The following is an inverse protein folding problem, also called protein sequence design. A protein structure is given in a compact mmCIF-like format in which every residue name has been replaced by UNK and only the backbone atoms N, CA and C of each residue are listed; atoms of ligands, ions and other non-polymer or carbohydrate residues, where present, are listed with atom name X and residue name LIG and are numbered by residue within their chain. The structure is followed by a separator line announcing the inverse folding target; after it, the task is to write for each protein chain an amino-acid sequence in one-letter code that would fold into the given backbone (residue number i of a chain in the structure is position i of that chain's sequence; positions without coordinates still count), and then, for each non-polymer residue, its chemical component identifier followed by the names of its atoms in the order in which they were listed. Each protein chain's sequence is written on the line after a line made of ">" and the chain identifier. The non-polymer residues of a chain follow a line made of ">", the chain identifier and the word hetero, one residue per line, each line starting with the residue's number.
data_IF_167698030405
#
_entry.id   IF_167698030405
#
_cell.length_a   1.000
_cell.length_b   1.000
_cell.length_c   1.000
_cell.angle_alpha   90.00
_cell.angle_beta   90.00
_cell.angle_gamma   90.00
#
_symmetry.space_group_name_H-M   'P 1'
#
loop_
_entity.id
_entity.type
_entity.pdbx_description
1 polymer ?
#
# COMPACT_ATOMS: atom_id res chain seq x y z
N UNK A 1 30.19 -17.79 -7.95
CA UNK A 1 29.36 -19.11 -7.53
C UNK A 1 29.25 -19.16 -6.06
N UNK A 2 28.15 -18.67 -5.89
CA UNK A 2 26.65 -18.91 -4.88
C UNK A 2 25.46 -18.96 -5.54
N UNK A 3 24.92 -20.24 -5.17
CA UNK A 3 23.84 -21.20 -5.25
C UNK A 3 22.70 -20.83 -5.04
N UNK A 4 22.11 -20.09 -5.60
CA UNK A 4 20.58 -20.09 -5.71
C UNK A 4 19.60 -20.95 -5.92
N UNK A 5 19.87 -21.95 -4.74
CA UNK A 5 18.44 -22.98 -4.60
C UNK A 5 17.18 -22.48 -5.21
N UNK A 6 16.47 -22.93 -6.91
CA UNK A 6 15.28 -22.98 -6.45
C UNK A 6 14.32 -23.60 -5.89
N UNK A 7 13.25 -23.11 -4.81
CA UNK A 7 12.08 -24.47 -4.63
C UNK A 7 11.22 -23.57 -5.47
N UNK A 8 10.90 -23.83 -6.04
CA UNK A 8 9.66 -23.83 -7.06
C UNK A 8 8.09 -24.12 -6.42
N UNK A 9 7.22 -23.35 -6.13
CA UNK A 9 6.37 -23.52 -5.29
C UNK A 9 5.38 -22.96 -6.80
N UNK A 10 5.00 -24.55 -6.69
CA UNK A 10 3.81 -24.95 -7.78
C UNK A 10 2.56 -24.03 -7.17
N UNK A 11 1.87 -23.46 -8.00
CA UNK A 11 0.17 -23.06 -7.63
C UNK A 11 -0.56 -23.60 -7.23
N UNK A 12 -0.79 -23.78 -6.30
CA UNK A 12 -1.57 -24.82 -5.59
C UNK A 12 -2.83 -23.86 -4.91
N UNK A 13 -4.14 -23.44 -5.62
CA UNK A 13 -5.37 -22.35 -5.03
C UNK A 13 -5.68 -23.45 -3.71
N UNK A 14 -5.82 -22.10 -2.46
CA UNK A 14 -6.44 -22.27 -1.39
C UNK A 14 -7.85 -22.49 -1.60
N UNK A 15 -8.11 -24.45 -1.45
CA UNK A 15 -9.89 -24.92 -1.12
C UNK A 15 -9.89 -24.17 -0.10
N UNK A 16 -10.79 -23.50 0.13
CA UNK A 16 -11.80 -22.86 0.74
C UNK A 16 -12.22 -24.20 1.48
N UNK A 17 -12.30 -24.53 2.45
CA UNK A 17 -12.86 -25.75 3.24
C UNK A 17 -14.01 -24.68 3.82
N UNK A 18 -15.02 -24.64 3.91
CA UNK A 18 -15.74 -24.77 4.96
C UNK A 18 -16.03 -25.40 5.88
N UNK A 19 -15.79 -25.24 7.21
CA UNK A 19 -16.57 -25.65 8.52
C UNK A 19 -16.18 -24.59 9.53
N UNK A 20 -17.20 -24.40 10.36
CA UNK A 20 -17.09 -24.04 11.64
C UNK A 20 -17.46 -22.61 11.73
N UNK A 21 -18.56 -22.38 12.27
CA UNK A 21 -19.09 -20.96 13.10
C UNK A 21 -18.64 -20.95 14.29
N UNK A 22 -17.75 -19.78 14.86
CA UNK A 22 -17.38 -19.61 15.80
C UNK A 22 -17.46 -18.10 16.15
N UNK A 23 -18.13 -17.39 17.53
CA UNK A 23 -18.43 -16.50 17.78
C UNK A 23 -17.22 -16.02 18.05
N UNK A 24 -16.22 -14.86 18.04
CA UNK A 24 -15.20 -14.52 18.44
C UNK A 24 -15.43 -13.28 19.71
N UNK A 25 -15.46 -13.41 20.64
CA UNK A 25 -15.39 -12.50 21.35
C UNK A 25 -14.18 -12.20 22.29
N UNK A 26 -13.32 -11.09 21.88
CA UNK A 26 -12.16 -10.68 22.49
C UNK A 26 -11.68 -9.51 21.73
N UNK A 27 -11.37 -8.32 21.76
CA UNK A 27 -11.22 -7.02 21.26
C UNK A 27 -10.96 -7.12 19.54
N UNK A 28 -10.18 -8.48 18.80
CA UNK A 28 -9.85 -8.23 17.46
C UNK A 28 -11.72 -8.57 16.67
N UNK A 29 -12.48 -9.31 17.50
CA UNK A 29 -13.93 -9.40 17.26
C UNK A 29 -14.33 -7.86 16.70
N UNK A 30 -14.09 -6.70 16.94
CA UNK A 30 -15.04 -5.01 16.74
C UNK A 30 -14.27 -5.26 15.81
N UNK A 31 -13.31 -4.85 15.43
CA UNK A 31 -12.13 -4.54 14.24
C UNK A 31 -12.13 -5.64 12.78
N UNK A 32 -12.31 -6.99 13.42
CA UNK A 32 -13.35 -8.19 12.01
C UNK A 32 -14.30 -7.82 11.67
N UNK A 33 -15.11 -7.40 12.68
CA UNK A 33 -16.75 -6.93 12.68
C UNK A 33 -17.03 -5.91 11.71
N UNK A 34 -16.30 -4.68 11.74
CA UNK A 34 -15.85 -3.82 11.11
C UNK A 34 -15.46 -3.93 9.50
N UNK A 35 -14.57 -4.80 9.44
CA UNK A 35 -13.22 -5.55 8.74
C UNK A 35 -14.25 -6.47 7.62
N UNK A 36 -15.20 -7.05 7.89
CA UNK A 36 -16.04 -8.21 6.85
C UNK A 36 -17.33 -7.63 6.50
N UNK A 37 -17.36 -7.51 5.10
CA UNK A 37 -18.32 -7.55 4.53
C UNK A 37 -19.37 -8.90 4.17
N UNK A 38 -20.05 -8.55 4.91
CA UNK A 38 -21.07 -10.51 5.45
C UNK A 38 -22.32 -9.78 3.83
N UNK A 39 -22.30 -10.78 3.00
CA UNK A 39 -23.33 -10.39 1.41
C UNK A 39 -24.11 -12.04 1.89
N UNK A 40 -25.31 -12.01 1.68
CA UNK A 40 -25.98 -12.72 1.47
C UNK A 40 -26.08 -13.10 -0.16
N UNK A 41 -25.66 -14.83 -0.45
CA UNK A 41 -26.07 -15.31 -1.64
C UNK A 41 -27.10 -16.32 -1.67
N UNK A 42 -27.88 -16.46 -1.50
CA UNK A 42 -28.86 -17.31 -0.65
C UNK A 42 -29.01 -17.91 0.59
N UNK A 43 -29.01 -18.58 1.35
CA UNK A 43 -29.12 -19.35 2.89
C UNK A 43 -27.34 -19.43 3.07
N UNK A 44 -26.36 -18.97 2.64
CA UNK A 44 -25.13 -18.71 3.02
C UNK A 44 -24.94 -17.77 3.10
N UNK A 45 -24.07 -16.97 4.55
CA UNK A 45 -23.06 -15.73 4.77
C UNK A 45 -21.97 -16.40 4.55
N UNK A 46 -21.72 -15.61 2.93
CA UNK A 46 -20.36 -15.52 2.50
C UNK A 46 -19.92 -13.90 3.02
N UNK A 47 -18.53 -14.30 3.53
CA UNK A 47 -17.69 -12.98 4.25
C UNK A 47 -16.15 -13.41 3.19
N UNK A 48 -16.54 -11.79 2.30
CA UNK A 48 -15.33 -11.18 1.81
C UNK A 48 -14.41 -10.83 3.04
N UNK A 49 -13.05 -11.46 2.87
CA UNK A 49 -12.04 -10.23 3.53
C UNK A 49 -11.99 -8.92 2.75
N UNK A 50 -11.80 -7.61 3.41
CA UNK A 50 -11.31 -7.16 3.00
C UNK A 50 -9.54 -6.91 2.70
N UNK A 51 -9.24 -6.85 1.72
CA UNK A 51 -7.73 -6.97 1.00
C UNK A 51 -6.68 -5.70 2.15
N UNK A 52 -7.38 -4.75 2.32
CA UNK A 52 -6.40 -3.60 3.08
C UNK A 52 -6.61 -4.19 4.15
N UNK A 53 -7.08 -4.95 4.87
CA UNK A 53 -7.34 -5.55 6.40
C UNK A 53 -6.97 -7.31 6.49
N UNK A 54 -6.76 -7.94 5.88
CA UNK A 54 -6.15 -9.38 5.85
C UNK A 54 -4.97 -8.80 5.82
N UNK A 55 -4.53 -7.85 5.22
CA UNK A 55 -2.81 -7.29 4.68
C UNK A 55 -2.08 -6.70 6.00
N UNK A 56 -3.04 -5.91 6.73
CA UNK A 56 -2.89 -5.50 8.15
C UNK A 56 -2.64 -6.44 8.58
N UNK A 57 -3.26 -7.60 9.21
CA UNK A 57 -3.49 -8.53 10.10
C UNK A 57 -2.21 -9.58 9.43
N UNK A 58 -1.97 -9.54 8.59
CA UNK A 58 -0.68 -10.65 8.03
C UNK A 58 0.73 -10.08 8.83
N UNK A 59 0.87 -10.91 9.65
CA UNK A 59 2.57 -11.06 10.35
C UNK A 59 3.69 -10.44 9.33
N UNK A 60 3.65 -11.35 8.22
CA UNK A 60 4.92 -10.47 7.38
C UNK A 60 4.56 -9.80 6.49
N UNK A 61 3.75 -9.04 5.84
CA UNK A 61 3.38 -8.01 5.23
C UNK A 61 3.51 -6.90 6.03
N UNK A 62 2.25 -7.15 7.14
CA UNK A 62 2.35 -5.77 8.51
C UNK A 62 4.13 -5.62 8.92
N UNK A 63 4.76 -6.73 9.17
CA UNK A 63 6.53 -6.50 9.72
C UNK A 63 7.03 -5.20 8.25
N UNK A 64 7.10 -6.24 7.35
CA UNK A 64 7.22 -5.41 6.03
C UNK A 64 6.73 -4.22 5.89
N UNK A 65 5.75 -3.76 6.12
CA UNK A 65 5.31 -2.47 6.06
C UNK A 65 5.57 -1.62 7.25
N UNK A 66 5.96 -2.01 8.30
CA UNK A 66 6.25 -1.47 9.71
C UNK A 66 7.62 -1.38 9.92
N UNK A 67 8.49 -1.70 8.84
CA UNK A 67 9.82 -1.70 9.22
C UNK A 67 10.71 -0.73 8.26
N UNK A 68 9.55 0.18 7.41
CA UNK A 68 9.88 1.12 6.96
C UNK A 68 10.11 2.56 7.47
N UNK A 69 10.83 3.64 7.25
CA UNK A 69 11.35 4.68 7.97
C UNK A 69 10.26 5.57 8.36
N UNK A 70 9.37 5.92 7.31
CA UNK A 70 7.93 6.54 7.71
C UNK A 70 7.13 6.09 8.21
N UNK A 71 6.91 4.13 8.69
CA UNK A 71 6.20 3.89 9.81
C UNK A 71 6.68 4.05 11.50
N UNK A 72 8.07 4.12 11.56
CA UNK A 72 8.94 4.17 12.83
C UNK A 72 8.31 5.56 12.74
N UNK A 73 8.15 6.96 12.18
CA UNK A 73 8.02 7.64 12.50
C UNK A 73 6.69 8.68 12.71
N UNK A 74 5.82 8.02 11.66
CA UNK A 74 4.42 8.09 12.47
C UNK A 74 3.99 7.33 13.73
N UNK A 75 4.60 6.36 13.82
CA UNK A 75 4.31 5.67 14.77
C UNK A 75 4.45 6.11 16.09
N UNK A 76 6.10 6.41 16.30
CA UNK A 76 6.06 7.33 17.32
C UNK A 76 6.19 8.55 17.54
N UNK A 77 5.34 9.36 16.83
CA UNK A 77 4.69 10.62 16.98
C UNK A 77 3.51 10.48 17.96
N UNK A 78 3.77 11.33 18.86
CA UNK A 78 2.62 11.76 19.75
C UNK A 78 2.49 13.37 19.96
N UNK A 79 0.83 13.40 20.32
CA UNK A 79 0.56 14.75 20.35
C UNK A 79 1.27 15.36 21.68
N UNK A 80 2.11 15.05 22.33
CA UNK A 80 2.21 15.52 23.11
C UNK A 80 3.35 16.37 23.24
N UNK A 81 4.65 16.13 22.35
CA UNK A 81 5.37 16.94 21.72
C UNK A 81 4.73 18.22 21.23
N UNK A 82 3.86 18.47 20.52
CA UNK A 82 2.44 19.79 20.33
C UNK A 82 3.04 21.09 21.53
N UNK A 83 3.34 20.60 22.93
CA UNK A 83 2.98 21.58 24.06
C UNK A 83 4.21 21.97 24.56
N UNK A 84 5.58 21.15 24.02
CA UNK A 84 6.79 22.15 24.81
C UNK A 84 6.90 22.80 23.28
N UNK A 85 7.56 23.83 23.13
CA UNK A 85 7.43 24.72 22.54
C UNK A 85 9.06 25.43 21.60
N UNK A 86 9.69 23.68 21.19
CA UNK A 86 10.21 23.40 20.63
C UNK A 86 9.96 22.52 19.06
N UNK A 87 10.00 23.40 18.26
CA UNK A 87 9.81 23.49 16.70
C UNK A 87 8.04 22.72 16.02
N UNK A 88 7.91 23.55 15.29
CA UNK A 88 6.80 23.06 14.46
C UNK A 88 7.19 21.59 13.90
N UNK A 89 6.28 20.68 14.06
CA UNK A 89 6.33 19.08 13.50
C UNK A 89 6.74 18.86 12.30
N UNK A 90 6.53 19.81 11.63
CA UNK A 90 7.13 19.80 10.09
C UNK A 90 8.42 19.75 10.05
N UNK A 91 8.89 20.78 10.91
CA UNK A 91 10.81 20.42 9.94
C UNK A 91 11.71 19.24 11.04
N UNK A 92 10.54 18.78 12.12
CA UNK A 92 11.42 17.20 12.58
C UNK A 92 11.20 16.19 10.91
N UNK A 93 10.55 16.47 10.60
CA UNK A 93 9.93 15.41 9.13
C UNK A 93 11.66 15.92 8.40
N UNK A 94 11.09 16.70 7.84
CA UNK A 94 11.98 17.67 6.79
C UNK A 94 13.92 18.06 7.28
N UNK A 95 13.95 18.01 8.65
CA UNK A 95 15.49 18.37 8.70
C UNK A 95 16.69 17.17 8.61
N UNK A 96 16.23 15.90 8.74
CA UNK A 96 17.74 14.91 7.82
C UNK A 96 16.86 14.12 6.76
N UNK A 97 16.22 13.97 6.36
CA UNK A 97 15.61 12.54 5.74
C UNK A 97 16.00 13.24 3.80
N UNK A 98 16.77 12.54 3.12
CA UNK A 98 17.24 13.01 1.94
C UNK A 98 16.14 12.54 0.84
N UNK A 99 15.84 13.48 0.05
CA UNK A 99 15.04 12.58 -1.34
C UNK A 99 15.20 11.58 -1.76
N UNK A 100 17.12 11.13 -1.75
CA UNK A 100 17.08 9.97 -1.59
C UNK A 100 16.68 8.88 -0.89
N UNK A 101 16.59 9.23 0.07
CA UNK A 101 16.18 7.82 1.43
C UNK A 101 14.54 7.83 0.91
N UNK A 102 14.03 8.90 0.87
CA UNK A 102 12.45 9.16 0.62
C UNK A 102 11.70 8.29 -0.94
N UNK A 103 12.63 8.28 -1.86
CA UNK A 103 12.80 7.35 -3.10
C UNK A 103 13.16 6.17 -2.94
N UNK A 104 14.13 5.62 -2.23
CA UNK A 104 13.90 4.54 -1.85
C UNK A 104 13.04 3.74 -0.86
N UNK A 105 12.36 4.32 0.49
CA UNK A 105 11.45 3.73 1.13
C UNK A 105 10.14 3.68 0.27
N UNK A 106 9.38 4.63 -1.27
CA UNK A 106 8.56 4.63 -1.80
C UNK A 106 9.20 3.42 -2.61
N UNK A 107 9.78 3.28 -3.03
CA UNK A 107 10.08 2.02 -3.82
C UNK A 107 10.26 0.86 -3.35
N UNK A 108 10.59 0.95 -2.31
CA UNK A 108 10.80 -0.64 -1.48
C UNK A 108 9.05 -1.05 -0.92
N UNK A 109 8.64 -0.10 -0.89
CA UNK A 109 6.76 -0.13 -0.59
C UNK A 109 6.25 -0.68 -1.55
N UNK A 110 6.51 -0.07 -2.57
CA UNK A 110 5.43 -0.17 -4.03
C UNK A 110 6.23 -1.67 -3.99
N UNK A 111 7.15 -2.13 -3.95
CA UNK A 111 7.76 -3.28 -4.55
C UNK A 111 6.97 -4.83 -3.89
N UNK A 112 7.55 -4.36 -2.41
CA UNK A 112 5.84 -5.53 -1.81
C UNK A 112 4.63 -5.36 -2.35
N UNK A 113 4.40 -4.26 -2.48
CA UNK A 113 2.40 -4.06 -3.24
C UNK A 113 2.59 -4.74 -4.21
N UNK A 114 3.39 -4.11 -5.15
CA UNK A 114 3.31 -4.84 -6.87
C UNK A 114 3.42 -6.27 -6.76
N UNK A 115 4.74 -7.19 -5.69
CA UNK A 115 4.71 -8.37 -5.79
C UNK A 115 3.64 -8.81 -5.28
N UNK A 116 3.14 -8.59 -4.60
CA UNK A 116 1.69 -9.38 -3.89
C UNK A 116 0.28 -9.04 -4.73
N UNK A 117 0.00 -7.36 -5.44
CA UNK A 117 -1.26 -7.65 -5.79
C UNK A 117 -1.14 -7.03 -7.48
N UNK A 118 0.11 -7.12 -7.59
CA UNK A 118 0.36 -6.68 -9.22
C UNK A 118 0.04 -8.27 -10.41
N UNK A 119 0.04 -8.99 -9.43
CA UNK A 119 0.04 -10.58 -9.99
C UNK A 119 -1.49 -11.22 -10.19
N UNK A 120 -2.19 -10.29 -9.48
CA UNK A 120 -4.05 -10.79 -9.11
C UNK A 120 -4.57 -10.36 -10.46
N UNK A 121 -5.37 -11.30 -10.94
CA UNK A 121 -5.83 -11.48 -12.24
C UNK A 121 -7.03 -9.86 -12.18
N UNK A 122 -8.04 -9.30 -10.82
CA UNK A 122 -8.71 -8.53 -10.75
C UNK A 122 -9.25 -8.25 -9.22
N UNK A 123 -9.19 -7.17 -9.12
CA UNK A 123 -9.59 -6.88 -7.71
C UNK A 123 -11.15 -6.29 -7.93
N UNK A 124 -11.74 -7.33 -6.94
CA UNK A 124 -13.17 -6.98 -6.79
C UNK A 124 -13.99 -5.72 -5.94
N UNK A 125 -14.96 -5.13 -6.15
CA UNK A 125 -15.25 -3.74 -5.41
C UNK A 125 -16.10 -4.58 -3.81
N UNK A 126 -16.21 -5.70 -4.05
CA UNK A 126 -16.70 -6.30 -2.68
C UNK A 126 -15.22 -6.46 -1.79
N UNK A 127 -13.97 -6.26 -2.28
CA UNK A 127 -12.94 -6.46 -1.55
C UNK A 127 -12.61 -5.27 -1.41
N UNK A 128 -13.11 -4.17 -1.50
CA UNK A 128 -12.41 -2.67 -0.36
C UNK A 128 -13.33 -1.87 0.10
N UNK A 129 -12.87 -1.26 1.04
CA UNK A 129 -13.66 -0.22 1.65
C UNK A 129 -14.34 0.61 0.88
N UNK A 130 -15.39 0.52 0.78
CA UNK A 130 -16.10 1.59 -0.16
C UNK A 130 -17.06 2.69 -0.03
N UNK A 131 -17.08 2.38 1.40
CA UNK A 131 -18.13 2.78 2.55
C UNK A 131 -17.17 4.35 3.30
N UNK A 132 -17.29 5.73 3.02
CA UNK A 132 -16.56 6.46 3.70
C UNK A 132 -16.87 6.67 5.08
N UNK A 133 -18.01 6.13 5.43
CA UNK A 133 -18.80 6.37 6.87
C UNK A 133 -17.57 5.04 7.78
N UNK A 134 -17.18 3.98 6.97
CA UNK A 134 -16.42 3.13 7.67
C UNK A 134 -15.25 3.53 8.01
N UNK A 135 -14.71 4.48 6.37
CA UNK A 135 -12.63 5.12 6.76
C UNK A 135 -13.01 6.17 7.56
N UNK A 136 -14.35 6.58 7.57
CA UNK A 136 -14.50 8.25 9.09
C UNK A 136 -14.18 6.90 10.43
N UNK A 137 -14.83 5.48 10.32
CA UNK A 137 -14.54 5.01 12.03
C UNK A 137 -13.50 4.00 12.07
N UNK A 138 -12.69 4.14 10.63
CA UNK A 138 -11.25 3.82 10.88
C UNK A 138 -10.25 4.91 11.85
N UNK A 139 -10.43 6.20 10.94
CA UNK A 139 -9.91 6.63 11.55
C UNK A 139 -10.07 7.84 12.67
N UNK A 140 -11.46 7.82 13.22
CA UNK A 140 -12.04 8.06 14.57
C UNK A 140 -11.66 6.99 15.78
N UNK A 141 -11.54 5.84 14.95
CA UNK A 141 -10.94 4.41 16.25
C UNK A 141 -9.26 4.70 16.11
N UNK A 142 -8.52 4.97 15.42
CA UNK A 142 -7.16 5.30 15.47
C UNK A 142 -7.22 6.35 16.11
N UNK A 143 -7.26 7.58 16.08
CA UNK A 143 -6.79 8.97 16.62
C UNK A 143 -7.69 8.99 18.02
N UNK A 144 -8.98 8.19 18.61
CA UNK A 144 -9.27 7.73 19.59
C UNK A 144 -8.52 6.78 20.76
N UNK A 145 -7.88 5.96 20.28
CA UNK A 145 -7.55 4.49 20.85
C UNK A 145 -6.01 5.38 21.04
N UNK A 146 -5.30 5.98 19.90
CA UNK A 146 -4.11 6.70 20.44
C UNK A 146 -4.01 7.78 22.00
N UNK A 147 -5.20 8.68 21.62
CA UNK A 147 -5.36 9.40 22.40
C UNK A 147 -5.23 8.92 24.05
N UNK A 148 -6.67 7.83 23.71
CA UNK A 148 -6.76 6.94 25.46
C UNK A 148 -5.92 6.69 26.21
N UNK A 149 -5.10 5.48 25.11
CA UNK A 149 -3.76 5.13 25.78
C UNK A 149 -2.84 6.08 26.17
N UNK A 150 -2.21 7.18 25.70
CA UNK A 150 -1.47 8.28 25.70
C UNK A 150 -1.70 8.62 26.86
N UNK A 151 -3.16 9.47 27.49
CA UNK A 151 -3.70 10.10 28.49
C UNK A 151 -3.39 9.17 29.26
N UNK A 152 -3.74 8.00 29.35
CA UNK A 152 -3.82 7.16 30.73
C UNK A 152 -2.94 6.86 31.30
N UNK A 153 -1.79 6.39 30.21
CA UNK A 153 -0.03 6.53 30.80
C UNK A 153 0.21 7.84 31.13
N UNK A 154 0.17 8.93 30.92
CA UNK A 154 0.33 10.49 31.99
C UNK A 154 -0.64 10.00 32.87
N UNK A 155 -1.56 10.19 33.14
CA UNK A 155 -2.24 9.96 34.52
C UNK A 155 -1.66 8.62 35.25
N UNK A 156 -1.40 8.21 35.05
CA UNK A 156 -0.69 6.76 35.54
C UNK A 156 0.60 7.11 36.12
N UNK A 157 1.44 8.07 35.15
CA UNK A 157 2.79 8.46 35.68
C UNK A 157 2.66 9.95 36.90
N UNK A 158 1.47 10.53 36.31
CA UNK A 158 1.25 11.76 37.64
C UNK A 158 0.30 10.98 38.74
N UNK A 159 0.46 9.86 39.04
CA UNK A 159 -0.02 9.16 40.51
C UNK A 159 1.20 10.05 41.47
N UNK A 160 0.77 9.65 42.95
CA UNK A 160 1.57 9.89 43.86
C UNK A 160 2.50 8.49 44.20
N UNK A 161 3.89 8.64 44.89
CA UNK A 161 4.36 7.52 44.99
C UNK A 161 3.64 6.21 45.70
N UNK A 162 2.64 6.72 46.65
CA UNK A 162 1.63 5.75 47.61
C UNK A 162 0.73 5.20 46.60
N UNK A 163 0.28 5.61 46.09
CA UNK A 163 -0.75 5.24 44.71
C UNK A 163 0.25 4.11 43.68
N UNK A 164 1.16 4.61 43.27
CA UNK A 164 2.29 3.74 42.26
C UNK A 164 2.21 2.50 43.05
N UNK A 165 2.50 2.14 44.51
CA UNK A 165 2.98 1.21 45.05
C UNK A 165 1.76 0.60 45.40
N UNK A 166 0.74 0.71 45.30
CA UNK A 166 -0.47 0.16 45.81
C UNK A 166 -0.77 -0.70 44.50
N UNK A 167 -0.45 0.39 43.09
CA UNK A 167 -0.63 -0.73 41.66
C UNK A 167 0.21 -1.81 41.56
N UNK A 168 1.09 -1.76 42.59
CA UNK A 168 1.72 -3.51 42.50
C UNK A 168 1.11 -4.37 43.30
N UNK A 169 -0.29 -4.12 43.59
CA UNK A 169 -0.72 -5.22 44.59
C UNK A 169 -1.31 -6.72 43.16
N UNK A 170 -1.42 -7.77 43.20
CA UNK A 170 -1.53 -8.59 42.66
C UNK A 170 -3.22 -9.03 42.15
N UNK A 171 -3.27 -8.89 40.66
CA UNK A 171 -4.65 -9.62 40.57
C UNK A 171 -5.00 -10.47 39.93
N UNK A 172 -6.13 -11.54 39.86
CA UNK A 172 -6.34 -12.54 39.09
C UNK A 172 -7.43 -11.79 37.52
N UNK A 173 -6.55 -11.93 36.34
CA UNK A 173 -7.55 -11.97 35.24
C UNK A 173 -7.78 -13.38 34.52
N UNK A 174 -9.05 -13.44 34.29
CA UNK A 174 -9.71 -14.44 33.69
C UNK A 174 -9.88 -14.41 32.08
N UNK A 175 -9.38 -14.86 31.20
CA UNK A 175 -9.59 -14.78 29.92
C UNK A 175 -10.28 -16.39 29.46
N UNK A 176 -10.64 -16.35 28.75
CA UNK A 176 -11.35 -17.37 28.01
C UNK A 176 -10.57 -17.36 26.36
N UNK A 177 -10.00 -18.51 26.19
CA UNK A 177 -9.19 -18.83 24.98
C UNK A 177 -10.06 -19.69 24.21
N UNK A 178 -9.42 -19.92 23.10
CA UNK A 178 -9.82 -20.28 22.06
C UNK A 178 -11.14 -21.46 21.49
N UNK A 179 -10.64 -22.66 22.65
CA UNK A 179 -11.02 -23.85 22.49
C UNK A 179 -12.04 -23.86 23.99
N UNK A 180 -12.58 -22.41 24.59
CA UNK A 180 -13.35 -22.51 25.60
C UNK A 180 -12.91 -22.44 26.83
N UNK A 181 -11.24 -22.70 27.07
CA UNK A 181 -11.13 -22.87 28.15
C UNK A 181 -10.87 -21.45 29.03
N UNK A 182 -11.12 -21.63 30.40
CA UNK A 182 -10.90 -20.34 31.53
C UNK A 182 -9.20 -20.40 31.93
N UNK A 183 -8.20 -19.27 31.55
CA UNK A 183 -6.89 -19.47 31.61
C UNK A 183 -6.84 -18.32 32.82
N UNK A 184 -6.69 -18.39 34.27
CA UNK A 184 -6.56 -17.06 35.70
C UNK A 184 -5.26 -17.31 35.03
N UNK A 185 -4.83 -16.20 35.44
CA UNK A 185 -3.38 -15.22 35.25
C UNK A 185 -3.08 -14.31 36.29
N UNK A 186 -2.37 -14.41 37.08
CA UNK A 186 -1.81 -13.45 38.00
C UNK A 186 -0.97 -12.72 37.60
N UNK A 187 -1.28 -11.41 37.64
CA UNK A 187 0.05 -10.58 37.56
C UNK A 187 -0.17 -9.45 38.52
N UNK A 188 0.73 -8.37 38.51
CA UNK A 188 0.56 -7.11 39.14
C UNK A 188 -0.48 -6.02 38.05
N UNK A 189 -1.52 -5.50 39.38
CA UNK A 189 -2.42 -4.31 38.25
C UNK A 189 -1.68 -3.03 37.55
N UNK A 190 -0.31 -2.45 37.63
CA UNK A 190 0.25 -2.12 36.87
C UNK A 190 0.59 -2.99 35.65
N UNK A 191 1.39 -4.24 35.22
CA UNK A 191 1.31 -5.14 34.56
C UNK A 191 0.24 -5.38 33.52
N UNK A 192 -0.94 -5.54 34.35
CA UNK A 192 -2.35 -5.46 33.31
C UNK A 192 -2.60 -4.30 32.87
N UNK A 193 -2.35 -3.33 33.21
CA UNK A 193 -2.85 -1.86 32.81
C UNK A 193 -2.03 -1.52 31.29
N UNK A 194 -0.77 -2.03 31.68
CA UNK A 194 0.23 -1.79 30.39
C UNK A 194 -0.27 -2.58 29.32
N UNK A 195 0.16 -4.09 29.72
CA UNK A 195 -0.34 -4.89 28.55
C UNK A 195 -1.95 -4.84 27.77
N UNK A 196 -2.77 -3.81 28.59
CA UNK A 196 -3.89 -3.31 27.75
C UNK A 196 -3.81 -1.68 27.25
N UNK A 197 -3.27 -1.15 27.47
CA UNK A 197 -2.60 0.23 27.03
C UNK A 197 -1.95 -0.18 25.67
N UNK A 198 -0.89 -1.15 25.36
CA UNK A 198 -0.15 -1.51 24.38
C UNK A 198 -1.24 -2.23 23.75
N UNK A 199 -1.89 -3.03 23.75
CA UNK A 199 -3.07 -3.53 23.32
C UNK A 199 -3.66 -3.00 22.52
N UNK A 200 -4.34 -1.74 23.13
CA UNK A 200 -5.12 -0.63 22.23
C UNK A 200 -4.25 0.54 21.05
N UNK A 201 -3.01 0.11 21.28
CA UNK A 201 -2.04 1.29 20.50
C UNK A 201 -1.58 -0.24 19.32
N UNK A 202 -1.61 -1.12 19.80
CA UNK A 202 -1.61 -1.98 18.52
C UNK A 202 -2.85 -1.73 17.82
N UNK A 203 -4.33 -1.73 18.19
CA UNK A 203 -4.99 -1.70 17.43
C UNK A 203 -5.12 -0.08 16.54
N UNK A 204 -4.74 0.56 17.28
CA UNK A 204 -4.86 2.16 16.93
C UNK A 204 -3.87 2.11 15.41
N UNK A 205 -2.22 1.55 15.85
CA UNK A 205 -1.91 1.23 14.39
C UNK A 205 -1.88 -0.01 13.47
N UNK A 206 -2.68 -0.98 13.49
CA UNK A 206 -3.67 -1.67 12.60
C UNK A 206 -4.45 -1.03 12.26
N UNK A 207 -5.42 0.19 12.39
CA UNK A 207 -6.36 1.11 12.03
C UNK A 207 -5.39 2.25 10.94
N UNK A 208 -4.33 2.27 11.53
CA UNK A 208 -3.41 3.43 10.05
C UNK A 208 -3.08 2.57 9.51
N UNK A 209 -2.40 1.31 9.92
CA UNK A 209 -2.11 0.58 8.50
C UNK A 209 -3.15 0.21 7.56
N UNK A 210 -4.37 -0.06 7.76
CA UNK A 210 -5.69 -0.46 7.34
C UNK A 210 -5.88 0.55 6.27
N UNK A 211 -6.25 1.83 6.82
CA UNK A 211 -6.06 3.00 5.85
C UNK A 211 -5.46 3.45 4.82
N UNK A 212 -3.63 2.89 4.92
CA UNK A 212 -2.63 2.88 4.12
C UNK A 212 -2.71 2.18 3.31
N UNK A 213 -3.41 1.22 3.82
CA UNK A 213 -3.23 -0.03 2.55
C UNK A 213 -4.18 -0.05 1.53
N UNK A 214 -5.83 0.19 2.63
CA UNK A 214 -6.90 0.44 1.59
C UNK A 214 -6.73 1.59 0.18
N UNK A 215 -5.86 2.89 0.96
CA UNK A 215 -5.48 3.53 -0.24
C UNK A 215 -5.01 3.41 -1.29
N UNK A 216 -4.00 2.22 -1.19
CA UNK A 216 -2.90 2.19 -2.31
C UNK A 216 -3.69 0.66 -2.85
N UNK A 217 -4.50 -0.25 -2.33
CA UNK A 217 -5.83 -0.87 -3.04
C UNK A 217 -6.58 -0.63 -3.90
N UNK A 218 -6.74 0.69 -3.74
CA UNK A 218 -7.75 1.80 -4.58
C UNK A 218 -7.11 2.01 -5.92
N UNK A 219 -5.76 2.37 -5.54
CA UNK A 219 -4.72 2.09 -7.11
C UNK A 219 -4.74 1.68 -7.96
N UNK A 220 -4.49 0.16 -7.02
CA UNK A 220 -4.35 -1.25 -8.06
C UNK A 220 -5.17 -1.40 -8.69
N UNK A 221 -6.72 -1.26 -7.74
CA UNK A 221 -8.30 -1.35 -8.48
C UNK A 221 -8.57 -0.69 -9.57
N UNK A 222 -8.43 0.74 -9.60
CA UNK A 222 -8.32 1.45 -10.61
C UNK A 222 -7.55 1.86 -12.09
N UNK A 223 -6.70 1.41 -11.68
CA UNK A 223 -5.45 1.16 -12.46
C UNK A 223 -5.21 0.18 -13.47
N UNK A 224 -5.31 -0.85 -12.25
CA UNK A 224 -5.07 -2.32 -13.32
C UNK A 224 -6.06 -2.56 -14.49
N UNK A 225 -7.33 -2.38 -14.58
CA UNK A 225 -8.50 -1.94 -15.82
C UNK A 225 -8.13 -1.36 -16.98
N UNK A 226 -7.16 -0.32 -16.91
CA UNK A 226 -6.90 0.35 -17.57
C UNK A 226 -5.96 0.22 -18.75
N UNK A 227 -5.14 -0.74 -18.39
CA UNK A 227 -4.00 -1.83 -19.39
C UNK A 227 -4.43 -2.62 -20.06
N UNK A 228 -5.98 -3.54 -19.64
CA UNK A 228 -6.29 -4.57 -20.05
C UNK A 228 -7.34 -4.33 -20.92
N UNK A 229 -8.01 -3.20 -20.86
CA UNK A 229 -9.14 -2.37 -21.38
C UNK A 229 -9.21 -1.78 -23.27
N UNK A 230 -9.38 -2.59 -23.83
CA UNK A 230 -9.23 -2.08 -25.23
C UNK A 230 -10.03 -1.78 -25.91
N UNK A 231 -11.06 -1.28 -24.98
CA UNK A 231 -12.66 -1.09 -26.00
C UNK A 231 -12.48 0.74 -25.73
N UNK A 232 -11.58 1.58 -25.89
CA UNK A 232 -12.50 2.40 -26.19
C UNK A 232 -12.40 3.36 -27.03
N UNK A 233 -13.81 2.79 -27.22
CA UNK A 233 -13.99 3.72 -28.52
C UNK A 233 -13.88 5.29 -28.99
N UNK A 234 -13.04 5.85 -29.89
CA UNK A 234 -11.99 6.90 -29.60
C UNK A 234 -13.11 8.19 -29.31
N UNK A 235 -14.39 8.35 -29.23
CA UNK A 235 -15.30 9.36 -28.46
C UNK A 235 -14.88 9.86 -26.84
N UNK A 236 -13.77 8.81 -26.18
CA UNK A 236 -14.68 9.83 -24.37
C UNK A 236 -12.49 10.19 -24.78
N UNK A 237 -12.30 11.65 -24.03
CA UNK A 237 -11.44 12.38 -23.59
C UNK A 237 -10.80 11.76 -22.85
N UNK A 238 -11.22 11.12 -21.82
CA UNK A 238 -10.60 10.27 -20.63
C UNK A 238 -11.15 9.23 -20.19
N UNK A 239 -10.67 7.96 -19.96
CA UNK A 239 -10.88 6.82 -19.55
C UNK A 239 -11.46 6.97 -18.03
N UNK A 240 -12.71 6.15 -18.30
CA UNK A 240 -13.08 6.24 -16.90
C UNK A 240 -12.98 5.53 -15.98
N UNK A 241 -12.00 4.69 -15.82
CA UNK A 241 -11.26 4.13 -14.37
C UNK A 241 -10.30 5.71 -14.26
N UNK A 242 -9.75 6.56 -14.52
CA UNK A 242 -8.62 7.48 -14.24
C UNK A 242 -9.69 8.72 -13.76
N UNK A 243 -10.79 8.63 -14.05
CA UNK A 243 -11.89 10.18 -13.44
C UNK A 243 -12.59 9.55 -12.13
N UNK A 244 -12.64 8.10 -12.08
CA UNK A 244 -13.58 7.38 -11.32
C UNK A 244 -11.94 6.94 -9.97
N UNK A 245 -11.14 7.49 -10.36
CA UNK A 245 -9.78 6.93 -9.57
C UNK A 245 -10.13 8.75 -8.87
N UNK A 246 -9.50 9.50 -9.43
CA UNK A 246 -9.89 10.65 -9.34
C UNK A 246 -10.50 11.27 -8.27
N UNK A 247 -12.06 10.75 -8.34
CA UNK A 247 -12.90 10.83 -7.14
C UNK A 247 -12.49 10.25 -6.24
N UNK A 248 -12.60 9.08 -6.29
CA UNK A 248 -12.61 8.01 -5.13
C UNK A 248 -11.46 8.74 -4.15
N UNK A 249 -9.85 8.65 -4.67
CA UNK A 249 -9.27 9.24 -4.26
C UNK A 249 -9.28 10.65 -3.51
N UNK A 250 -9.63 11.29 -4.02
CA UNK A 250 -9.92 12.64 -3.52
C UNK A 250 -11.30 12.58 -2.29
N UNK A 251 -11.92 11.69 -2.10
CA UNK A 251 -13.31 11.03 -1.10
C UNK A 251 -12.51 10.99 -0.18
N UNK A 252 -11.79 10.00 -0.34
CA UNK A 252 -10.54 9.71 0.74
C UNK A 252 -9.90 10.75 1.35
N UNK A 253 -9.15 11.80 0.40
CA UNK A 253 -8.24 12.24 1.42
C UNK A 253 -9.58 13.78 1.87
N UNK A 254 -10.19 14.16 1.50
CA UNK A 254 -11.19 14.75 1.90
C UNK A 254 -11.71 14.17 2.89
N UNK A 255 -12.25 12.99 3.09
CA UNK A 255 -12.88 12.65 4.24
C UNK A 255 -11.24 12.46 5.91
N UNK A 256 -10.30 12.04 5.64
CA UNK A 256 -9.70 11.44 5.82
C UNK A 256 -9.31 13.08 7.07
N UNK A 257 -8.76 13.96 5.89
CA UNK A 257 -8.13 15.36 6.31
C UNK A 257 -9.40 16.29 7.59
N UNK A 258 -10.57 15.97 7.36
CA UNK A 258 -11.33 16.33 8.59
C UNK A 258 -11.08 15.85 9.73
N UNK A 259 -10.29 14.30 9.79
CA UNK A 259 -10.18 13.79 11.37
C UNK A 259 -8.46 13.73 11.69
N UNK A 260 -7.88 13.62 11.13
CA UNK A 260 -6.63 13.25 10.99
C UNK A 260 -5.09 14.96 10.78
N UNK A 261 -4.39 14.72 11.68
CA UNK A 261 -3.50 15.99 11.06
C UNK A 261 -2.56 15.71 10.33
N UNK A 262 -2.13 16.84 9.36
CA UNK A 262 -1.21 16.79 8.61
C UNK A 262 -0.42 15.87 8.11
N UNK A 263 0.44 15.67 9.27
CA UNK A 263 1.62 14.85 9.19
C UNK A 263 1.09 12.94 9.09
N UNK A 264 0.44 12.66 9.67
CA UNK A 264 -0.39 11.13 9.31
C UNK A 264 -1.00 11.12 7.54
N UNK A 265 -1.88 12.24 7.40
CA UNK A 265 -2.53 12.22 6.20
C UNK A 265 -1.77 12.20 5.04
N UNK A 266 -0.30 13.01 5.55
CA UNK A 266 1.17 13.07 4.36
C UNK A 266 1.37 11.59 4.63
N UNK A 267 1.53 10.94 5.76
CA UNK A 267 2.10 9.25 5.70
C UNK A 267 1.04 8.68 4.70
N UNK A 268 -0.38 8.86 4.77
CA UNK A 268 -0.98 7.77 3.82
C UNK A 268 -1.25 8.01 2.45
N UNK A 269 -0.90 9.30 2.38
CA UNK A 269 -1.11 9.94 0.58
C UNK A 269 0.56 9.93 -0.24
N UNK A 270 1.67 9.82 0.93
CA UNK A 270 2.78 10.04 0.60
C UNK A 270 3.21 8.90 -0.22
N UNK A 271 4.31 8.80 -1.38
CA UNK A 271 4.28 7.86 -1.95
C UNK A 271 3.09 7.14 -3.17
N UNK A 272 2.28 7.52 -3.05
CA UNK A 272 1.20 7.48 -4.36
C UNK A 272 1.18 7.78 -5.82
N UNK A 273 2.34 8.49 -5.71
CA UNK A 273 3.33 8.96 -7.38
C UNK A 273 3.74 7.99 -7.83
N UNK A 274 4.70 7.47 -6.87
CA UNK A 274 5.65 6.20 -7.30
C UNK A 274 4.87 5.27 -7.82
N UNK A 275 4.04 4.37 -6.77
CA UNK A 275 3.31 3.55 -6.47
C UNK A 275 2.50 2.81 -8.06
N UNK A 276 1.95 4.39 -8.25
CA UNK A 276 0.65 4.81 -9.79
C UNK A 276 1.86 4.45 -10.86
N UNK A 277 3.28 5.17 -10.91
CA UNK A 277 4.28 4.82 -12.12
C UNK A 277 4.71 3.55 -11.76
N UNK A 278 4.81 2.97 -11.21
CA UNK A 278 5.17 0.98 -10.78
C UNK A 278 4.04 0.38 -11.16
N UNK A 279 2.83 0.88 -10.74
CA UNK A 279 1.36 -0.06 -11.55
C UNK A 279 1.64 0.16 -13.04
N UNK A 280 1.89 1.60 -13.31
CA UNK A 280 1.78 1.45 -14.70
C UNK A 280 2.36 0.53 -15.36
N UNK A 281 4.06 0.63 -14.98
CA UNK A 281 5.25 0.32 -15.76
C UNK A 281 4.68 -1.50 -15.90
N UNK A 282 4.49 -1.95 -14.59
CA UNK A 282 4.35 -3.10 -14.29
C UNK A 282 3.16 -4.05 -15.08
N UNK A 283 2.22 -3.37 -15.52
CA UNK A 283 1.04 -3.66 -16.24
C UNK A 283 1.23 -3.63 -17.68
N UNK A 284 2.58 -3.28 -18.28
CA UNK A 284 2.74 -3.20 -19.20
C UNK A 284 3.23 -4.40 -20.04
N UNK A 285 3.49 -5.72 -19.46
CA UNK A 285 3.87 -6.68 -19.69
C UNK A 285 2.45 -7.67 -20.23
N UNK A 286 1.34 -7.02 -19.21
CA UNK A 286 0.09 -7.88 -20.26
C UNK A 286 -0.79 -6.63 -21.39
N UNK A 287 0.31 -5.69 -21.72
CA UNK A 287 -0.36 -4.96 -23.34
C UNK A 287 0.29 -5.90 -24.36
N UNK A 288 -0.58 -6.69 -25.00
CA UNK A 288 -0.06 -7.15 -26.30
C UNK A 288 0.85 -6.68 -27.17
N UNK A 289 -0.06 -5.45 -27.64
CA UNK A 289 0.48 -4.42 -28.54
C UNK A 289 0.59 -3.13 -28.49
N UNK A 290 1.15 -2.30 -28.57
CA UNK A 290 0.99 -0.49 -28.13
C UNK A 290 1.02 -0.11 -29.46
N UNK A 291 0.02 0.43 -29.83
CA UNK A 291 0.13 1.22 -31.15
C UNK A 291 0.14 3.34 -31.01
N UNK A 292 0.59 3.98 -31.80
CA UNK A 292 0.55 5.32 -31.65
C UNK A 292 -0.79 5.92 -30.69
N UNK A 293 -2.28 5.43 -31.03
CA UNK A 293 -3.22 5.87 -30.08
C UNK A 293 -3.39 5.59 -29.25
N UNK A 294 -2.77 4.15 -28.75
CA UNK A 294 -2.69 3.53 -27.42
C UNK A 294 -1.49 4.21 -26.50
N UNK A 295 -0.55 4.47 -26.76
CA UNK A 295 0.45 5.15 -26.14
C UNK A 295 0.05 6.82 -25.92
N UNK A 296 -0.99 7.17 -26.75
CA UNK A 296 -0.82 9.08 -26.43
C UNK A 296 -1.73 8.62 -25.47
N UNK A 297 -3.35 7.56 -25.73
CA UNK A 297 -3.83 7.91 -24.66
C UNK A 297 -3.68 7.51 -23.10
N UNK A 298 -2.65 6.26 -23.18
CA UNK A 298 -1.50 5.87 -21.90
C UNK A 298 -1.28 7.49 -21.34
N UNK A 299 -0.34 7.81 -21.82
CA UNK A 299 0.58 9.10 -21.39
C UNK A 299 -0.56 10.19 -20.72
N UNK A 300 -1.63 10.24 -21.84
CA UNK A 300 -2.73 10.95 -21.35
C UNK A 300 -3.25 10.31 -19.93
N UNK A 301 -3.44 9.44 -19.66
CA UNK A 301 -4.33 9.13 -18.31
C UNK A 301 -2.91 9.39 -17.28
N UNK A 302 -1.86 8.55 -17.34
CA UNK A 302 -0.53 8.61 -16.57
C UNK A 302 -0.99 10.24 -16.46
N UNK A 303 -0.55 11.20 -17.18
CA UNK A 303 -0.74 12.74 -16.67
C UNK A 303 -2.23 13.11 -15.87
N UNK A 304 -3.14 12.29 -16.40
CA UNK A 304 -4.57 12.93 -15.31
C UNK A 304 -4.20 12.10 -14.26
N UNK A 305 -3.53 10.93 -13.64
CA UNK A 305 -3.43 10.33 -12.28
C UNK A 305 -2.62 11.78 -11.95
N UNK A 306 -1.05 11.39 -12.68
CA UNK A 306 -0.17 12.98 -12.11
C UNK A 306 -1.01 14.06 -11.54
N UNK A 307 -1.73 14.78 -12.27
CA UNK A 307 -2.27 15.87 -11.55
C UNK A 307 -3.50 16.05 -10.61
N UNK A 308 -3.80 14.62 -10.92
CA UNK A 308 -5.02 14.36 -9.45
C UNK A 308 -4.05 14.38 -8.78
N UNK A 309 -3.40 13.27 -8.02
CA UNK A 309 -2.03 13.26 -6.95
C UNK A 309 -1.56 14.61 -6.83
N UNK A 310 -0.95 15.18 -7.53
CA UNK A 310 -0.49 16.73 -6.96
C UNK A 310 -1.18 17.51 -6.80
N UNK A 311 -2.52 17.78 -7.26
CA UNK A 311 -3.65 18.44 -6.12
C UNK A 311 -3.80 18.25 -4.97
N UNK A 312 -3.91 17.07 -4.60
CA UNK A 312 -3.89 16.45 -3.05
C UNK A 312 -2.62 16.45 -2.51
N UNK A 313 -1.69 15.67 -2.86
CA UNK A 313 -0.34 16.28 -1.93
C UNK A 313 -0.08 17.37 -1.96
N UNK A 314 -0.46 18.21 -2.90
CA UNK A 314 0.15 20.07 -3.15
C UNK A 314 1.60 19.96 -3.61
N UNK A 315 2.13 19.25 -4.01
CA UNK A 315 3.73 19.16 -4.77
C UNK A 315 3.53 18.63 -6.26
N UNK A 316 4.50 18.75 -6.84
CA UNK A 316 4.40 17.92 -8.12
C UNK A 316 5.02 16.92 -8.42
N UNK A 317 4.53 15.83 -8.55
CA UNK A 317 4.68 14.47 -8.50
C UNK A 317 5.61 13.41 -9.78
N UNK A 318 6.85 13.93 -9.42
CA UNK A 318 7.52 13.81 -10.51
C UNK A 318 7.89 12.37 -10.81
N UNK A 319 7.80 11.85 -9.90
CA UNK A 319 7.66 9.91 -10.47
C UNK A 319 7.00 9.39 -11.23
N UNK A 320 5.66 10.37 -11.23
CA UNK A 320 4.83 9.63 -12.91
C UNK A 320 5.25 10.13 -14.34
N UNK A 321 6.66 11.02 -14.00
CA UNK A 321 6.97 11.27 -15.45
C UNK A 321 7.88 9.86 -16.11
N UNK A 322 8.63 9.44 -15.09
CA UNK A 322 9.16 8.09 -15.20
C UNK A 322 8.46 6.84 -16.00
N UNK A 323 7.02 6.94 -15.56
CA UNK A 323 6.10 5.98 -16.30
C UNK A 323 5.38 6.56 -17.53
N UNK A 324 5.45 8.43 -17.75
CA UNK A 324 5.21 8.25 -19.72
C UNK A 324 6.64 8.42 -19.93
N UNK A 325 8.00 8.54 -19.50
CA UNK A 325 9.25 8.27 -20.50
C UNK A 325 9.16 6.91 -20.55
N UNK A 326 8.65 5.87 -20.03
CA UNK A 326 8.95 4.44 -20.21
C UNK A 326 7.73 4.28 -21.49
N UNK A 327 6.92 4.59 -21.52
CA UNK A 327 5.61 4.51 -22.56
C UNK A 327 6.05 5.14 -23.79
N UNK A 328 6.61 6.43 -23.73
CA UNK A 328 7.10 7.16 -24.63
C UNK A 328 8.20 6.72 -25.37
N UNK A 329 9.13 5.98 -24.84
CA UNK A 329 10.22 5.11 -25.45
C UNK A 329 10.11 3.84 -26.48
N UNK A 330 8.36 3.20 -25.97
CA UNK A 330 7.93 2.43 -26.97
C UNK A 330 7.31 2.96 -27.97
N UNK A 331 8.58 3.27 -29.24
CA UNK A 331 7.84 3.88 -30.34
C UNK A 331 8.92 3.21 -31.88
N UNK A 332 9.23 3.64 -32.66
CA UNK A 332 9.94 2.44 -33.84
C UNK A 332 10.94 2.87 -33.24
N UNK A 333 11.70 3.86 -33.00
CA UNK A 333 13.55 4.43 -33.00
C UNK A 333 13.43 3.57 -31.56
N UNK A 334 12.70 3.41 -31.27
CA UNK A 334 13.25 2.65 -29.38
C UNK A 334 14.55 2.21 -29.08
N UNK A 335 14.89 1.09 -29.30
CA UNK A 335 16.16 0.19 -29.13
C UNK A 335 17.64 1.03 -28.94
N UNK A 336 17.78 1.77 -29.80
CA UNK A 336 18.56 3.37 -29.69
C UNK A 336 18.51 4.07 -28.56
N UNK A 337 17.45 4.29 -28.73
CA UNK A 337 17.43 5.37 -27.68
C UNK A 337 17.41 4.51 -26.37
N UNK A 338 16.72 3.44 -26.00
CA UNK A 338 17.02 2.97 -25.07
C UNK A 338 18.55 2.42 -24.50
N UNK A 339 18.81 1.80 -25.72
CA UNK A 339 20.84 1.60 -25.62
C UNK A 339 21.46 3.67 -24.73
N UNK A 340 21.11 3.95 -26.02
CA UNK A 340 21.61 5.32 -25.06
C UNK A 340 21.46 5.61 -23.67
N UNK A 341 20.02 5.74 -23.77
CA UNK A 341 19.57 6.12 -22.12
C UNK A 341 20.10 5.59 -21.23
N UNK A 342 20.52 3.99 -21.33
CA UNK A 342 21.00 3.19 -20.30
C UNK A 342 22.64 3.40 -20.25
N UNK A 343 23.37 4.20 -21.64
CA UNK A 343 24.98 4.43 -21.12
C UNK A 343 24.91 5.88 -20.69
N UNK A 344 24.25 6.41 -21.28
CA UNK A 344 24.40 8.21 -20.59
C UNK A 344 23.99 8.32 -19.07
N UNK A 345 22.88 7.54 -18.61
CA UNK A 345 22.18 8.03 -17.63
C UNK A 345 22.23 6.58 -16.41
N UNK A 346 22.52 5.58 -16.81
CA UNK A 346 23.11 4.95 -15.71
C UNK A 346 21.00 4.01 -15.98
N UNK A 347 20.85 3.15 -14.79
CA UNK A 347 19.87 2.60 -14.40
C UNK A 347 18.90 3.45 -14.04
N UNK A 348 18.36 3.78 -15.16
CA UNK A 348 16.79 4.85 -14.65
C UNK A 348 15.92 3.59 -14.45
N UNK A 349 15.29 2.34 -15.05
CA UNK A 349 14.80 1.53 -14.48
C UNK A 349 15.81 0.38 -14.41
N UNK A 350 14.58 -0.88 -13.36
CA UNK A 350 15.12 -1.71 -12.92
C UNK A 350 15.26 -2.71 -14.11
N UNK A 351 16.15 -4.09 -13.99
CA UNK A 351 16.53 -5.09 -15.31
C UNK A 351 14.85 -5.69 -15.54
N UNK A 352 14.43 -5.95 -14.14
CA UNK A 352 12.64 -6.45 -14.66
C UNK A 352 11.99 -5.52 -15.71
N UNK A 353 12.10 -4.06 -15.20
CA UNK A 353 10.91 -2.93 -15.94
C UNK A 353 11.67 -2.99 -17.53
N UNK A 354 13.29 -2.97 -17.78
CA UNK A 354 13.75 -2.97 -19.27
C UNK A 354 13.14 -4.50 -20.08
N UNK A 355 12.98 -5.36 -19.10
CA UNK A 355 12.58 -6.68 -19.67
C UNK A 355 11.15 -6.12 -20.28
N UNK A 356 10.59 -5.77 -20.09
CA UNK A 356 8.86 -5.25 -19.96
C UNK A 356 9.17 -4.30 -21.03
N UNK A 357 10.08 -3.20 -21.04
CA UNK A 357 9.96 -2.02 -21.71
C UNK A 357 10.52 -3.08 -23.68
N UNK A 358 11.25 -3.58 -23.43
CA UNK A 358 11.94 -4.34 -24.52
C UNK A 358 10.94 -5.55 -25.04
N UNK A 359 9.99 -5.87 -24.24
CA UNK A 359 9.21 -7.56 -24.72
C UNK A 359 8.06 -6.16 -25.30
N UNK A 360 7.63 -5.35 -24.76
CA UNK A 360 6.41 -4.32 -25.04
C UNK A 360 6.88 -3.49 -26.52
N UNK A 361 8.11 -3.05 -26.61
CA UNK A 361 8.74 -2.91 -28.14
C UNK A 361 8.52 -3.57 -29.12
N UNK A 362 9.51 -5.01 -29.19
CA UNK A 362 9.43 -5.95 -29.76
C UNK A 362 8.10 -6.09 -30.24
N UNK A 363 6.86 -6.33 -29.45
CA UNK A 363 5.65 -6.98 -29.68
C UNK A 363 4.68 -5.59 -30.58
N UNK A 364 5.53 -4.57 -30.80
CA UNK A 364 4.24 -3.11 -30.75
C UNK A 364 5.43 -2.74 -32.30
N UNK A 365 6.41 -4.12 -32.66
CA UNK A 365 7.31 -3.20 -33.42
C UNK A 365 6.81 -4.05 -34.94
N UNK A 366 7.06 -3.28 -36.27
CA UNK A 366 6.27 -3.83 -37.18
C UNK A 366 7.13 -4.66 -37.85
N UNK A 367 7.91 -5.14 -38.16
CA UNK A 367 9.08 -6.07 -38.00
C UNK A 367 9.78 -7.10 -37.05
N UNK A 368 10.10 -6.80 -35.80
CA UNK A 368 10.67 -7.46 -34.79
C UNK A 368 9.37 -8.28 -34.10
N UNK A 369 8.14 -7.98 -34.43
CA UNK A 369 6.92 -8.49 -33.73
C UNK A 369 6.72 -10.05 -34.61
N UNK A 370 7.43 -10.16 -35.80
CA UNK A 370 7.47 -11.33 -36.38
C UNK A 370 8.66 -12.26 -36.65
N UNK A 371 9.37 -11.71 -36.31
CA UNK A 371 11.01 -12.45 -36.37
C UNK A 371 11.47 -13.45 -34.90
N UNK A 372 11.50 -14.65 -35.13
CA UNK A 372 11.85 -15.33 -33.79
C UNK A 372 13.40 -15.15 -33.36
N UNK A 373 13.63 -15.02 -32.39
CA UNK A 373 14.51 -14.57 -31.35
C UNK A 373 14.89 -13.44 -31.19
N UNK A 374 13.66 -12.01 -31.69
CA UNK A 374 14.31 -10.91 -31.57
C UNK A 374 14.13 -10.21 -30.04
N UNK A 375 13.73 -10.87 -29.85
CA UNK A 375 13.87 -10.20 -27.52
C UNK A 375 14.89 -10.67 -27.22
N UNK A 376 15.50 -12.15 -26.97
CA UNK A 376 16.31 -12.79 -26.99
C UNK A 376 17.72 -11.99 -27.07
N UNK A 377 17.83 -11.64 -28.55
CA UNK A 377 18.50 -10.93 -28.63
C UNK A 377 18.86 -9.39 -28.58
N UNK A 378 18.02 -8.75 -27.77
CA UNK A 378 18.00 -7.31 -27.52
C UNK A 378 17.95 -7.48 -25.95
N UNK A 379 17.52 -8.92 -25.40
CA UNK A 379 17.69 -8.94 -23.69
C UNK A 379 19.18 -9.20 -23.97
N UNK A 380 19.91 -9.88 -24.89
CA UNK A 380 21.56 -10.05 -24.37
C UNK A 380 22.29 -8.84 -24.83
N UNK A 381 22.13 -7.75 -25.77
CA UNK A 381 22.80 -6.90 -26.01
C UNK A 381 21.88 -5.84 -24.62
N UNK A 382 21.26 -6.06 -24.13
CA UNK A 382 21.25 -5.22 -22.52
C UNK A 382 22.20 -5.67 -21.76
N UNK A 383 21.84 -6.51 -21.09
CA UNK A 383 22.99 -6.97 -20.53
C UNK A 383 24.32 -6.68 -20.52
N UNK A 384 24.45 -7.12 -21.80
CA UNK A 384 26.10 -6.53 -22.54
C UNK A 384 26.15 -5.01 -22.15
N UNK A 385 25.28 -4.23 -21.89
CA UNK A 385 25.32 -2.66 -22.07
C UNK A 385 25.33 -2.47 -20.43
N UNK A 386 24.63 -3.40 -19.65
CA UNK A 386 24.59 -2.82 -17.93
C UNK A 386 25.82 -3.34 -17.44
N UNK A 387 26.39 -5.07 -18.22
CA UNK A 387 27.78 -5.29 -17.56
C UNK A 387 28.69 -4.31 -18.24
N UNK A 388 28.82 -3.53 -18.39
CA UNK A 388 30.01 -2.25 -19.01
C UNK A 388 29.81 -1.04 -17.78
#
# INVERSE_FOLDING_TARGET
>A
MLLYSRTTLTPEQPKLTADGGGHTDTDEGILMAIIRTRSHQGDNLIEYPKISAAWAVDEDISRLLKSLPNWAVISQWSPMVYNAGEATPGAALHLNESEQDVRQRTQRESDILIGNLGTQKQIQRVELITDMEHVKSLVCMHESLQWFASNMRTMINALPPKAKELMKCRIQIKTTNMDGSEQVVEQLLSEALEDRLSTLEAMSETCLLMLHLEIRVHCFYHLLPLIRSRNSLAQEEQDREVVEFGKDIGQFHHTLAMYMVPNKLKYLFDGLGHLCASIFIHSSQYINKLMENDRKRMCRNIYTVQKCLSQLSGRPETEMNRAQTFFKLVNLDTFDQIFALVKESGETYTHLEYTYLLSLAVRSHPTLSSQPGALESMLSQLRDSLAR
#
